data_IF_745425205814
#
_entry.id   IF_745425205814
#
_cell.length_a   1.000
_cell.length_b   1.000
_cell.length_c   1.000
_cell.angle_alpha   90.00
_cell.angle_beta   90.00
_cell.angle_gamma   90.00
#
_symmetry.space_group_name_H-M   'P 1'
#
loop_
_entity.id
_entity.type
_entity.pdbx_description
1 polymer ?
#
# COMPACT_ATOMS: atom_id res chain seq x y z
N UNK A 1 -39.70 10.58 0.63
CA UNK A 1 -38.39 10.75 0.39
C UNK A 1 -37.20 11.25 0.91
N UNK A 2 -37.68 12.51 1.01
CA UNK A 2 -37.08 13.71 1.63
C UNK A 2 -36.95 14.00 3.00
N UNK A 3 -37.93 13.82 3.40
CA UNK A 3 -38.30 13.01 5.08
C UNK A 3 -37.44 12.33 5.69
N UNK A 4 -37.24 11.24 4.90
CA UNK A 4 -36.30 10.28 5.38
C UNK A 4 -35.07 9.86 5.34
N UNK A 5 -34.29 10.73 4.40
CA UNK A 5 -33.20 11.18 3.99
C UNK A 5 -32.76 12.22 5.37
N UNK A 6 -33.85 13.20 5.27
CA UNK A 6 -33.47 14.51 6.37
C UNK A 6 -33.12 13.48 7.74
N UNK A 7 -34.00 12.87 8.05
CA UNK A 7 -33.77 11.79 9.46
C UNK A 7 -32.36 11.02 9.51
N UNK A 8 -32.41 10.49 8.63
CA UNK A 8 -31.35 9.12 8.46
C UNK A 8 -29.66 10.30 8.50
N UNK A 9 -29.85 11.02 7.99
CA UNK A 9 -28.52 12.56 7.93
C UNK A 9 -28.46 13.42 9.13
N UNK A 10 -29.64 13.45 10.24
CA UNK A 10 -29.64 14.17 11.23
C UNK A 10 -29.35 13.26 12.36
N UNK A 11 -29.51 11.96 12.06
CA UNK A 11 -29.15 10.86 13.26
C UNK A 11 -27.55 10.01 12.76
N UNK A 12 -27.37 10.53 12.01
CA UNK A 12 -26.26 9.58 12.06
C UNK A 12 -24.72 9.48 12.32
N UNK A 13 -24.24 10.54 12.44
CA UNK A 13 -23.07 10.59 13.32
C UNK A 13 -23.47 9.92 15.21
N UNK A 14 -24.40 10.47 15.34
CA UNK A 14 -24.94 9.93 16.96
C UNK A 14 -25.27 8.46 16.78
N UNK A 15 -25.80 7.77 15.99
CA UNK A 15 -25.80 6.39 15.55
C UNK A 15 -24.41 5.51 15.93
N UNK A 16 -23.59 6.09 14.60
CA UNK A 16 -22.13 5.58 14.08
C UNK A 16 -21.36 5.39 15.98
N UNK A 17 -21.38 6.62 16.18
CA UNK A 17 -20.63 7.10 17.56
C UNK A 17 -21.59 5.67 18.71
N UNK A 18 -22.54 5.70 18.96
CA UNK A 18 -23.20 4.48 19.78
C UNK A 18 -22.66 3.42 19.34
N UNK A 19 -23.02 3.18 18.18
CA UNK A 19 -22.66 1.28 17.89
C UNK A 19 -21.12 1.52 17.73
N UNK A 20 -20.31 2.28 17.48
CA UNK A 20 -18.92 2.08 17.66
C UNK A 20 -18.19 1.90 19.25
N UNK A 21 -18.79 3.04 20.23
CA UNK A 21 -18.77 2.56 21.59
C UNK A 21 -19.41 1.44 22.14
N UNK A 22 -20.39 0.67 21.67
CA UNK A 22 -20.54 -0.88 21.97
C UNK A 22 -19.67 -1.65 21.44
N UNK A 23 -19.82 -1.70 19.97
CA UNK A 23 -18.60 -2.49 19.83
C UNK A 23 -17.04 -2.18 19.24
N UNK A 24 -16.53 -1.38 19.01
CA UNK A 24 -14.72 -1.18 18.91
C UNK A 24 -14.47 -1.67 20.13
N UNK A 25 -13.04 -2.20 20.55
CA UNK A 25 -11.87 -2.13 21.68
C UNK A 25 -11.57 -0.79 22.15
N UNK A 26 -11.52 -0.32 23.16
CA UNK A 26 -11.23 0.93 24.06
C UNK A 26 -9.77 1.49 23.00
N UNK A 27 -9.20 0.60 22.46
CA UNK A 27 -7.79 0.64 21.76
C UNK A 27 -8.11 1.26 20.23
N UNK A 28 -9.29 1.27 19.50
CA UNK A 28 -9.69 1.27 18.46
C UNK A 28 -9.69 3.34 17.81
N UNK A 29 -9.35 3.21 16.80
CA UNK A 29 -9.76 5.05 16.50
C UNK A 29 -11.46 4.96 16.35
N UNK A 30 -11.80 5.90 17.02
CA UNK A 30 -13.43 6.38 16.81
C UNK A 30 -13.54 6.87 15.58
N UNK A 31 -14.45 7.04 14.56
CA UNK A 31 -14.52 7.65 13.28
C UNK A 31 -15.36 9.44 13.39
N UNK A 32 -14.99 9.42 14.59
CA UNK A 32 -15.31 10.96 14.65
C UNK A 32 -14.31 11.85 15.98
N UNK A 33 -13.12 10.89 16.19
CA UNK A 33 -12.55 11.45 16.78
C UNK A 33 -11.45 11.45 16.48
N UNK A 34 -11.01 11.78 15.34
CA UNK A 34 -10.06 12.63 14.23
C UNK A 34 -10.01 13.74 14.61
N UNK A 35 -8.34 13.99 14.21
CA UNK A 35 -7.52 14.93 14.41
C UNK A 35 -8.48 16.24 13.50
N UNK A 36 -8.58 15.76 12.47
CA UNK A 36 -9.65 16.52 10.87
C UNK A 36 -8.69 16.19 9.82
N UNK A 37 -8.71 17.40 8.99
CA UNK A 37 -8.39 17.63 7.71
C UNK A 37 -7.35 18.91 8.00
N UNK A 38 -6.54 18.96 6.69
CA UNK A 38 -5.81 20.13 6.48
C UNK A 38 -6.50 21.35 6.50
N UNK A 39 -7.60 21.26 5.20
CA UNK A 39 -8.35 21.76 4.47
C UNK A 39 -9.81 21.80 5.52
N UNK A 40 -10.50 22.63 6.36
CA UNK A 40 -12.05 22.94 6.85
C UNK A 40 -12.72 22.19 5.65
N UNK A 41 -13.85 21.52 6.33
CA UNK A 41 -14.81 21.29 4.66
C UNK A 41 -15.90 20.57 5.45
N UNK A 42 -17.21 21.12 5.32
CA UNK A 42 -18.66 21.06 5.60
C UNK A 42 -18.79 18.93 5.87
N UNK A 43 -18.93 18.80 6.94
CA UNK A 43 -18.78 17.35 6.90
C UNK A 43 -19.86 16.39 6.32
N UNK A 44 -19.72 14.92 5.92
CA UNK A 44 -20.91 14.19 5.29
C UNK A 44 -21.89 14.16 6.09
N UNK A 45 -23.05 14.38 5.78
CA UNK A 45 -24.04 14.07 6.84
C UNK A 45 -24.81 12.58 6.50
N UNK A 46 -24.10 10.99 5.73
CA UNK A 46 -24.95 10.20 5.74
C UNK A 46 -22.88 9.39 5.66
N UNK A 47 -22.00 9.35 5.90
CA UNK A 47 -20.29 8.67 5.81
C UNK A 47 -19.39 9.33 7.07
N UNK A 48 -19.04 8.32 7.20
CA UNK A 48 -17.47 8.82 8.62
C UNK A 48 -16.96 9.64 8.16
N UNK A 49 -16.01 10.16 8.79
CA UNK A 49 -14.92 11.20 8.09
C UNK A 49 -13.93 9.98 7.07
N UNK A 50 -13.79 8.80 7.56
CA UNK A 50 -12.73 7.53 6.96
C UNK A 50 -13.53 6.83 5.81
N UNK A 51 -14.71 6.63 6.19
CA UNK A 51 -15.68 6.61 4.56
C UNK A 51 -15.19 7.03 3.53
N UNK A 52 -15.33 8.55 4.06
CA UNK A 52 -15.16 9.58 2.80
C UNK A 52 -13.76 10.01 2.25
N UNK A 53 -12.26 9.17 3.15
CA UNK A 53 -11.37 9.01 2.34
C UNK A 53 -11.10 8.19 1.72
N UNK A 54 -11.65 7.06 2.36
CA UNK A 54 -11.58 5.90 1.60
C UNK A 54 -12.21 5.78 0.27
N UNK A 55 -13.38 6.18 -0.27
CA UNK A 55 -14.21 7.04 -1.61
C UNK A 55 -13.35 8.04 -1.97
N UNK A 56 -12.78 8.67 -1.68
CA UNK A 56 -11.94 9.75 -2.20
C UNK A 56 -10.24 9.27 -3.03
N UNK A 57 -10.13 8.49 -2.23
CA UNK A 57 -8.62 7.49 -2.79
C UNK A 57 -9.19 6.96 -4.00
N UNK A 58 -10.63 5.87 -3.74
CA UNK A 58 -11.28 4.96 -4.77
C UNK A 58 -11.55 5.40 -6.18
N UNK A 59 -11.71 7.04 -6.19
CA UNK A 59 -12.39 8.11 -7.21
C UNK A 59 -10.68 8.40 -7.63
N UNK A 60 -9.86 8.20 -7.44
CA UNK A 60 -8.57 9.38 -7.50
C UNK A 60 -8.10 8.64 -8.59
N UNK A 61 -7.60 9.66 -9.78
CA UNK A 61 -6.86 9.18 -10.67
C UNK A 61 -5.21 8.28 -10.42
N UNK A 62 -4.76 8.57 -9.18
CA UNK A 62 -4.05 7.78 -8.36
C UNK A 62 -3.79 6.75 -8.36
N UNK A 63 -4.78 5.92 -8.20
CA UNK A 63 -5.58 4.88 -7.38
C UNK A 63 -5.88 4.02 -8.57
N UNK A 64 -6.60 5.07 -9.56
CA UNK A 64 -7.02 4.06 -10.77
C UNK A 64 -5.48 3.77 -11.60
N UNK A 65 -4.74 4.38 -11.60
CA UNK A 65 -3.62 3.97 -11.85
C UNK A 65 -2.62 2.93 -12.08
N UNK A 66 -3.18 2.57 -10.34
CA UNK A 66 -2.44 1.14 -9.59
C UNK A 66 -2.75 0.39 -11.04
N UNK A 67 -3.74 -0.15 -11.42
CA UNK A 67 -3.74 -1.15 -12.40
C UNK A 67 -3.09 -0.92 -13.60
N UNK A 68 -2.41 0.12 -14.16
CA UNK A 68 -1.47 0.00 -15.22
C UNK A 68 -0.03 0.23 -14.53
N UNK A 69 0.15 -0.23 -13.47
CA UNK A 69 1.45 -0.05 -12.59
C UNK A 69 1.62 -1.43 -12.00
N UNK A 70 3.16 -2.41 -12.40
CA UNK A 70 3.54 -3.60 -11.95
C UNK A 70 3.98 -4.19 -10.62
N UNK A 71 3.75 -4.91 -10.18
CA UNK A 71 4.06 -5.14 -9.02
C UNK A 71 5.87 -5.83 -8.84
N UNK A 72 5.82 -6.87 -9.43
CA UNK A 72 6.92 -7.67 -9.45
C UNK A 72 7.83 -7.19 -10.80
N UNK A 73 6.78 -7.96 -11.91
CA UNK A 73 7.39 -7.83 -13.24
C UNK A 73 6.89 -6.81 -13.99
N UNK A 74 7.96 -6.50 -15.03
CA UNK A 74 7.94 -4.93 -15.86
C UNK A 74 6.95 -5.55 -17.23
N UNK A 75 5.55 -5.22 -17.31
CA UNK A 75 4.94 -5.56 -18.79
C UNK A 75 4.95 -7.31 -18.83
N UNK A 76 4.93 -8.08 -18.20
CA UNK A 76 5.24 -9.45 -18.56
C UNK A 76 3.84 -9.95 -19.46
N UNK A 77 4.42 -10.81 -20.67
CA UNK A 77 3.45 -11.36 -21.51
C UNK A 77 2.37 -12.48 -20.85
N UNK A 78 1.47 -12.33 -20.55
CA UNK A 78 0.45 -13.35 -20.34
C UNK A 78 -0.48 -12.55 -18.91
N UNK A 79 -1.76 -12.85 -18.94
CA UNK A 79 -2.85 -12.30 -18.81
C UNK A 79 -3.01 -12.04 -17.10
N UNK A 80 -2.45 -13.02 -15.92
CA UNK A 80 -2.55 -13.38 -14.69
C UNK A 80 -1.77 -13.08 -14.00
N UNK A 81 -0.58 -11.53 -13.80
CA UNK A 81 0.19 -10.97 -13.53
C UNK A 81 -0.26 -10.05 -12.45
N UNK A 82 -0.11 -10.12 -11.51
CA UNK A 82 -0.55 -9.02 -10.50
C UNK A 82 -0.10 -7.74 -10.99
N UNK A 83 -1.32 -6.87 -10.74
CA UNK A 83 -1.03 -5.29 -10.25
C UNK A 83 -0.55 -5.06 -9.65
N UNK A 84 -0.32 -3.15 -9.23
CA UNK A 84 -0.40 -3.15 -7.68
C UNK A 84 -1.51 -2.88 -6.96
N UNK A 85 -2.33 -2.67 -7.89
CA UNK A 85 -4.08 -2.96 -7.77
C UNK A 85 -4.37 -4.04 -7.30
N UNK A 86 -3.74 -5.14 -7.30
CA UNK A 86 -4.52 -6.20 -7.10
C UNK A 86 -3.73 -6.15 -6.02
N UNK A 87 -2.73 -6.44 -5.49
CA UNK A 87 -1.87 -5.90 -4.21
C UNK A 87 -2.88 -5.70 -2.91
N UNK A 88 -2.88 -3.97 -3.63
CA UNK A 88 -3.44 -3.44 -2.67
C UNK A 88 -4.81 -3.61 -2.17
N UNK A 89 -5.91 -4.40 -3.18
CA UNK A 89 -7.32 -4.61 -2.94
C UNK A 89 -6.71 -5.96 -1.53
N UNK A 90 -6.12 -6.87 -2.12
CA UNK A 90 -5.56 -8.11 -1.04
C UNK A 90 -5.25 -7.98 0.21
N UNK A 91 -4.04 -6.84 -0.19
CA UNK A 91 -3.42 -6.30 1.61
C UNK A 91 -4.52 -5.47 2.14
N UNK A 92 -5.08 -4.81 1.57
CA UNK A 92 -6.64 -3.95 2.22
C UNK A 92 -7.70 -5.00 2.47
N UNK A 93 -7.96 -6.39 2.14
CA UNK A 93 -8.88 -7.43 2.16
C UNK A 93 -8.34 -7.57 3.72
N UNK A 94 -7.20 -8.74 3.64
CA UNK A 94 -6.54 -9.18 4.87
C UNK A 94 -6.55 -8.20 6.10
N UNK A 95 -6.30 -7.15 5.65
CA UNK A 95 -5.80 -5.94 6.52
C UNK A 95 -7.56 -5.39 7.74
N UNK A 96 -8.49 -5.47 7.12
CA UNK A 96 -9.70 -5.59 7.31
C UNK A 96 -9.82 -6.73 8.40
N UNK A 97 -9.58 -7.82 7.50
CA UNK A 97 -9.85 -9.53 8.93
C UNK A 97 -9.47 -9.12 10.26
N UNK A 98 -8.07 -8.60 9.61
CA UNK A 98 -7.12 -8.62 11.02
C UNK A 98 -8.18 -7.32 12.35
N UNK A 99 -8.50 -6.15 11.60
CA UNK A 99 -9.27 -4.77 12.06
C UNK A 99 -10.26 -5.57 12.80
N UNK A 100 -11.17 -5.98 12.07
CA UNK A 100 -12.41 -6.74 12.27
C UNK A 100 -12.31 -7.53 13.81
N UNK A 101 -11.43 -8.40 13.61
CA UNK A 101 -11.14 -9.75 14.44
C UNK A 101 -10.76 -9.36 15.93
N UNK A 102 -9.96 -7.54 15.66
CA UNK A 102 -9.59 -6.93 16.88
C UNK A 102 -10.55 -5.86 17.63
N UNK A 103 -11.34 -6.09 16.59
CA UNK A 103 -12.34 -4.67 17.09
C UNK A 103 -11.94 -3.58 17.00
N UNK A 104 -11.32 -2.92 15.70
CA UNK A 104 -10.53 -2.14 15.50
C UNK A 104 -11.17 -1.54 14.20
N UNK A 105 -11.17 -0.35 13.99
CA UNK A 105 -11.81 0.61 12.51
C UNK A 105 -11.04 0.33 11.84
N UNK A 106 -12.20 -0.77 11.17
CA UNK A 106 -12.33 -1.45 9.78
C UNK A 106 -12.53 -0.26 8.73
N UNK A 107 -12.87 0.54 8.86
CA UNK A 107 -13.18 1.98 7.66
C UNK A 107 -11.51 2.33 7.55
N UNK A 108 -11.12 3.21 9.06
CA UNK A 108 -10.01 3.44 8.84
C UNK A 108 -8.90 2.95 8.39
N UNK A 109 -8.20 1.36 8.48
CA UNK A 109 -7.63 0.45 8.25
C UNK A 109 -8.15 0.20 6.37
N UNK A 110 -9.01 0.16 5.90
CA UNK A 110 -9.85 0.14 4.65
C UNK A 110 -8.96 1.36 3.94
N UNK A 111 -9.36 2.57 4.38
CA UNK A 111 -8.63 3.52 3.60
C UNK A 111 -7.25 3.97 3.53
N UNK A 112 -6.25 3.61 5.11
CA UNK A 112 -4.78 3.15 4.65
C UNK A 112 -4.66 2.33 3.66
N UNK A 113 -5.31 0.93 3.79
CA UNK A 113 -4.77 0.34 2.85
C UNK A 113 -4.83 0.65 1.42
N UNK A 114 -5.72 1.14 1.11
CA UNK A 114 -6.28 1.34 -0.39
C UNK A 114 -5.24 2.81 -0.78
N UNK A 115 -4.86 3.79 -0.05
CA UNK A 115 -4.34 4.61 -0.01
C UNK A 115 -2.34 4.16 -0.15
N UNK A 116 -2.17 3.41 0.70
CA UNK A 116 -0.33 3.06 0.84
C UNK A 116 0.51 2.94 -0.10
N UNK A 117 -0.32 2.47 -1.27
CA UNK A 117 0.64 2.08 -2.63
C UNK A 117 0.37 3.71 -3.82
N UNK A 118 -0.33 4.70 -3.71
CA UNK A 118 -0.45 5.17 -4.49
C UNK A 118 0.42 6.29 -5.09
N UNK A 119 1.43 6.40 -5.01
CA UNK A 119 2.33 6.96 -4.75
C UNK A 119 3.73 6.29 -5.55
N UNK A 120 3.50 5.04 -5.61
CA UNK A 120 4.57 4.40 -6.23
C UNK A 120 4.95 4.75 -8.16
N UNK A 121 6.33 4.78 -8.32
CA UNK A 121 6.06 5.26 -9.84
C UNK A 121 5.79 4.09 -10.51
N UNK A 122 6.14 4.29 -12.00
CA UNK A 122 6.06 3.39 -12.89
C UNK A 122 7.52 1.99 -12.81
N UNK A 123 6.94 0.96 -13.15
CA UNK A 123 8.28 -0.15 -13.04
C UNK A 123 8.34 -0.20 -11.44
N UNK A 124 7.42 -0.28 -10.56
CA UNK A 124 7.87 -0.60 -9.12
C UNK A 124 8.88 0.24 -8.23
N UNK A 125 9.63 -1.16 -7.43
CA UNK A 125 10.75 -0.86 -6.54
C UNK A 125 12.08 -0.10 -8.03
N UNK A 126 11.79 -0.59 -8.91
CA UNK A 126 13.19 -0.16 -10.26
C UNK A 126 12.70 1.36 -10.11
N UNK A 127 11.90 1.09 -10.66
CA UNK A 127 11.19 3.01 -10.97
C UNK A 127 11.43 3.84 -9.68
N UNK A 128 11.20 3.51 -8.70
CA UNK A 128 11.38 3.95 -7.31
C UNK A 128 12.83 4.27 -7.01
N UNK A 129 13.75 3.81 -7.21
CA UNK A 129 15.51 3.45 -7.11
C UNK A 129 16.09 4.12 -8.07
N UNK A 130 15.59 4.12 -9.23
CA UNK A 130 15.86 5.61 -10.13
C UNK A 130 15.75 6.62 -9.94
N UNK A 131 14.34 6.53 -9.94
CA UNK A 131 13.65 8.41 -9.60
C UNK A 131 14.26 9.04 -8.84
N UNK A 132 14.69 8.24 -7.66
CA UNK A 132 15.48 8.50 -6.42
C UNK A 132 16.59 9.34 -6.68
N UNK A 133 17.43 8.57 -7.38
CA UNK A 133 18.83 8.30 -7.89
C UNK A 133 19.06 10.24 -8.53
N UNK A 134 18.12 10.20 -9.59
CA UNK A 134 18.09 11.06 -10.82
C UNK A 134 17.70 12.25 -9.35
N UNK A 135 16.94 12.49 -8.64
CA UNK A 135 16.56 13.73 -7.43
C UNK A 135 17.52 13.82 -7.06
N UNK A 136 18.45 13.20 -6.48
CA UNK A 136 19.77 13.02 -5.51
C UNK A 136 20.78 14.34 -6.37
N UNK A 137 20.81 13.32 -7.45
CA UNK A 137 21.92 14.05 -7.93
C UNK A 137 21.81 15.03 -8.73
N UNK A 138 20.27 15.44 -8.75
CA UNK A 138 19.95 17.15 -9.59
C UNK A 138 19.77 17.72 -8.94
N UNK A 139 19.09 17.58 -7.30
CA UNK A 139 18.28 18.54 -6.76
C UNK A 139 18.81 18.26 -5.00
N UNK A 140 19.89 17.40 -4.89
CA UNK A 140 19.86 16.94 -3.51
C UNK A 140 19.21 16.44 -2.69
N UNK A 141 17.50 16.21 -3.19
CA UNK A 141 16.50 15.79 -2.53
C UNK A 141 15.94 13.59 -3.13
N UNK A 142 15.18 13.06 -2.05
CA UNK A 142 15.53 11.99 -2.51
C UNK A 142 13.56 11.32 -3.07
N UNK A 143 13.40 10.37 -3.14
CA UNK A 143 12.19 9.98 -3.61
C UNK A 143 11.61 8.81 -2.35
N UNK A 144 10.53 8.55 -2.10
CA UNK A 144 10.22 7.54 -1.44
C UNK A 144 8.47 7.47 -1.60
N UNK A 145 8.07 6.38 -2.30
CA UNK A 145 6.23 6.57 -2.45
C UNK A 145 5.78 6.36 -1.41
N UNK A 146 5.81 6.01 -0.04
CA UNK A 146 4.89 6.55 0.94
C UNK A 146 4.96 7.86 0.97
N UNK A 147 6.00 8.72 0.73
CA UNK A 147 5.90 10.53 0.80
C UNK A 147 5.17 11.18 -0.01
N UNK A 148 5.19 10.37 -1.48
CA UNK A 148 4.05 10.65 -2.57
C UNK A 148 3.24 10.26 -2.38
N UNK A 149 3.13 9.31 -1.86
CA UNK A 149 1.41 8.89 -1.31
C UNK A 149 0.73 9.77 -0.55
N UNK A 150 1.29 10.47 0.43
CA UNK A 150 1.04 10.95 1.58
C UNK A 150 0.64 12.38 0.67
N UNK A 151 1.86 13.21 -0.11
CA UNK A 151 1.47 14.33 -0.60
C UNK A 151 0.03 14.11 -1.72
N UNK A 152 -0.33 12.85 -2.33
CA UNK A 152 -1.38 12.60 -3.22
C UNK A 152 -2.98 12.54 -2.45
N UNK A 153 -2.87 12.25 -0.67
CA UNK A 153 -3.39 12.08 0.28
C UNK A 153 -4.11 13.84 0.79
N UNK A 154 -2.47 14.25 0.97
CA UNK A 154 -3.09 15.91 1.42
C UNK A 154 -3.63 16.73 -0.17
N UNK A 155 -3.58 16.03 -1.04
CA UNK A 155 -4.13 16.51 -2.30
C UNK A 155 -5.49 16.74 -2.12
N UNK A 156 -5.81 15.34 -1.40
CA UNK A 156 -7.24 14.62 -1.40
C UNK A 156 -8.09 15.27 -0.31
N UNK A 157 -7.42 15.89 0.76
CA UNK A 157 -7.49 16.76 1.69
C UNK A 157 -8.04 15.49 2.80
N UNK A 158 -7.55 14.47 2.77
CA UNK A 158 -7.83 12.94 3.68
C UNK A 158 -7.60 13.31 5.07
N UNK A 159 -7.85 12.47 6.03
CA UNK A 159 -8.00 12.60 7.90
C UNK A 159 -6.56 12.53 8.14
N UNK A 160 -5.97 12.85 9.12
CA UNK A 160 -4.91 13.21 9.31
C UNK A 160 -4.15 11.57 9.73
N UNK A 161 -5.34 10.56 10.27
CA UNK A 161 -5.21 9.66 10.83
C UNK A 161 -4.35 8.50 9.34
N UNK A 162 -5.64 8.74 8.41
CA UNK A 162 -4.99 7.89 7.11
C UNK A 162 -4.05 8.87 6.38
N UNK A 163 -3.32 9.71 6.44
CA UNK A 163 -2.40 10.23 6.12
C UNK A 163 -1.48 9.68 7.13
N UNK A 164 -1.19 9.69 8.26
CA UNK A 164 0.12 8.97 9.38
C UNK A 164 0.37 7.65 8.98
N UNK A 165 -0.65 6.80 8.94
CA UNK A 165 -1.40 5.52 8.58
C UNK A 165 -0.72 5.52 6.95
N UNK A 166 -1.03 5.82 5.98
CA UNK A 166 -0.47 6.16 4.17
C UNK A 166 1.28 6.38 4.56
N UNK A 167 1.50 7.53 5.44
CA UNK A 167 3.02 7.66 5.18
C UNK A 167 4.18 6.66 6.26
N UNK A 168 3.84 6.06 6.92
CA UNK A 168 3.95 5.18 8.11
C UNK A 168 4.00 4.54 7.82
N UNK A 169 3.10 3.42 6.99
CA UNK A 169 3.07 2.05 6.44
C UNK A 169 4.42 1.45 6.32
N UNK A 170 5.69 2.19 5.64
CA UNK A 170 7.18 1.54 5.35
C UNK A 170 7.73 2.23 6.15
N UNK A 171 9.13 2.20 6.34
CA UNK A 171 10.26 3.14 6.83
C UNK A 171 10.50 2.44 8.51
N UNK A 172 11.23 3.44 9.04
CA UNK A 172 11.67 3.69 10.08
C UNK A 172 10.54 3.89 11.68
N UNK A 173 9.70 4.68 11.05
CA UNK A 173 8.04 5.24 11.96
C UNK A 173 7.28 3.98 11.79
N UNK A 174 6.64 4.25 12.95
CA UNK A 174 5.90 3.01 13.08
C UNK A 174 4.47 4.31 12.83
N UNK A 175 3.56 3.58 12.70
CA UNK A 175 1.82 4.41 12.70
C UNK A 175 1.71 4.29 14.47
N UNK A 176 0.84 5.78 14.10
CA UNK A 176 0.47 6.07 15.42
C UNK A 176 -1.03 4.78 15.76
N UNK A 177 -1.39 4.90 14.93
CA UNK A 177 -2.99 4.03 15.37
C UNK A 177 -2.83 2.56 14.93
N UNK A 178 -3.55 1.27 15.84
CA UNK A 178 -3.46 0.40 15.09
C UNK A 178 -3.46 -0.21 14.17
N UNK A 179 -4.59 0.51 13.72
CA UNK A 179 -5.06 0.27 12.12
C UNK A 179 -4.06 0.51 11.47
N UNK A 180 -3.25 1.30 11.42
CA UNK A 180 -2.16 1.75 10.30
C UNK A 180 -1.08 0.53 11.35
N UNK A 181 -0.75 0.05 12.30
CA UNK A 181 0.39 -1.12 12.07
C UNK A 181 -0.38 -2.13 11.80
N UNK A 182 -1.24 -2.47 11.48
CA UNK A 182 -2.02 -3.68 10.74
C UNK A 182 -1.22 -3.57 9.38
N UNK A 183 -2.30 -2.74 8.43
CA UNK A 183 -1.41 -2.06 7.27
C UNK A 183 0.11 -2.66 6.84
N UNK A 184 0.82 -1.96 7.80
CA UNK A 184 2.52 -2.11 7.89
C UNK A 184 3.01 -3.33 8.01
N UNK A 185 2.15 -4.51 9.09
CA UNK A 185 2.30 -5.98 8.83
C UNK A 185 1.53 -6.41 7.76
N UNK A 186 0.66 -6.06 7.25
CA UNK A 186 -0.59 -7.14 6.30
C UNK A 186 0.48 -6.86 4.69
N UNK A 187 0.71 -5.90 4.89
CA UNK A 187 1.47 -5.41 3.41
C UNK A 187 2.50 -6.59 3.60
N UNK A 188 3.41 -6.65 4.45
CA UNK A 188 4.70 -7.96 4.41
C UNK A 188 3.84 -8.88 3.83
N UNK A 189 2.84 -9.46 4.92
CA UNK A 189 1.92 -10.78 4.29
C UNK A 189 1.63 -10.95 3.15
N UNK A 190 0.82 -9.84 2.32
CA UNK A 190 0.39 -10.05 1.42
C UNK A 190 1.50 -10.27 0.05
N UNK A 191 2.84 -9.48 0.28
CA UNK A 191 4.02 -9.12 -0.59
C UNK A 191 4.32 -10.52 -0.83
N UNK A 192 4.86 -11.17 0.13
CA UNK A 192 4.78 -12.84 0.40
C UNK A 192 4.45 -13.76 -0.67
N UNK A 193 3.43 -13.91 -0.05
CA UNK A 193 2.30 -15.16 -0.63
C UNK A 193 2.45 -14.97 -2.37
N UNK A 194 1.81 -13.25 -2.62
CA UNK A 194 2.04 -13.25 -4.00
C UNK A 194 3.28 -13.08 -5.24
N UNK A 195 4.03 -12.65 -4.52
CA UNK A 195 5.76 -12.98 -5.13
C UNK A 195 5.80 -13.83 -5.26
N UNK A 196 5.67 -15.24 -4.17
CA UNK A 196 6.08 -16.42 -4.18
C UNK A 196 5.07 -17.02 -5.59
N UNK A 197 3.55 -16.88 -5.57
CA UNK A 197 3.10 -17.32 -6.63
C UNK A 197 3.37 -16.98 -7.96
N UNK A 198 3.51 -15.18 -8.00
CA UNK A 198 3.73 -14.90 -9.57
C UNK A 198 5.29 -15.29 -9.82
N UNK A 199 6.16 -15.49 -9.11
CA UNK A 199 7.94 -15.62 -9.37
C UNK A 199 7.71 -17.38 -9.72
N UNK A 200 7.15 -18.52 -9.18
CA UNK A 200 6.71 -19.85 -9.76
C UNK A 200 5.89 -20.12 -11.13
N UNK A 201 5.04 -19.05 -11.02
CA UNK A 201 4.14 -18.67 -12.02
C UNK A 201 4.75 -18.25 -13.48
N UNK A 202 5.76 -17.60 -13.27
CA UNK A 202 6.83 -16.88 -14.00
C UNK A 202 8.04 -18.10 -14.56
N UNK A 203 8.32 -19.06 -13.80
CA UNK A 203 9.23 -19.68 -14.10
C UNK A 203 10.61 -19.30 -13.44
N UNK A 204 10.67 -18.27 -12.96
CA UNK A 204 11.86 -17.74 -12.19
C UNK A 204 11.75 -18.73 -10.71
N UNK A 205 11.10 -19.47 -10.18
CA UNK A 205 11.48 -19.92 -8.57
C UNK A 205 11.16 -21.63 -9.01
N UNK A 206 11.35 -22.99 -9.16
CA UNK A 206 10.98 -23.74 -8.58
C UNK A 206 10.62 -23.85 -7.50
N UNK A 207 9.02 -24.32 -6.88
CA UNK A 207 8.61 -24.69 -5.39
C UNK A 207 9.56 -25.30 -4.55
N UNK A 208 10.43 -26.04 -5.06
CA UNK A 208 11.79 -26.63 -4.20
C UNK A 208 12.82 -26.19 -3.88
N UNK A 209 13.15 -24.66 -4.44
CA UNK A 209 13.75 -24.21 -3.87
C UNK A 209 13.53 -22.97 -2.77
N UNK A 210 12.10 -23.28 -2.58
CA UNK A 210 11.54 -21.98 -1.11
C UNK A 210 11.99 -22.94 0.36
N UNK A 211 12.58 -21.80 1.18
CA UNK A 211 12.73 -22.31 2.01
C UNK A 211 12.39 -23.20 2.76
N UNK A 212 12.68 -24.28 3.09
CA UNK A 212 11.66 -25.43 3.88
C UNK A 212 11.13 -25.37 4.98
N UNK A 213 12.52 -25.02 6.28
CA UNK A 213 11.84 -24.52 7.63
C UNK A 213 10.90 -23.58 7.78
N UNK A 214 10.83 -22.42 6.95
CA UNK A 214 10.03 -21.26 7.12
C UNK A 214 8.44 -21.87 6.41
N UNK A 215 8.83 -22.50 5.19
CA UNK A 215 7.25 -23.28 4.74
C UNK A 215 6.46 -24.06 5.80
N UNK A 216 7.44 -24.68 6.35
CA UNK A 216 7.23 -25.91 7.88
C UNK A 216 6.45 -25.30 8.40
N UNK A 217 6.49 -23.66 8.99
CA UNK A 217 6.39 -23.22 9.78
C UNK A 217 4.81 -22.38 9.57
N UNK A 218 5.07 -21.75 8.14
CA UNK A 218 4.00 -20.91 7.65
C UNK A 218 3.03 -21.45 7.44
N UNK A 219 3.35 -22.88 6.05
CA UNK A 219 2.79 -23.12 5.28
C UNK A 219 3.08 -23.59 3.86
N UNK A 220 2.39 -25.05 3.43
CA UNK A 220 2.91 -25.36 1.77
C UNK A 220 2.29 -24.27 0.59
N UNK A 221 1.30 -23.70 1.34
CA UNK A 221 0.32 -23.14 0.04
C UNK A 221 0.13 -21.41 0.50
N UNK A 222 -0.21 -20.70 -0.44
CA UNK A 222 -0.36 -19.47 -0.18
C UNK A 222 -1.67 -18.84 1.05
N UNK A 223 -2.48 -19.83 0.98
CA UNK A 223 -4.09 -19.52 1.61
C UNK A 223 -3.54 -20.25 2.93
N UNK A 224 -2.45 -21.53 3.18
CA UNK A 224 -2.12 -21.87 4.76
C UNK A 224 -0.88 -20.78 5.29
N UNK A 225 -0.44 -19.97 4.35
CA UNK A 225 0.50 -19.14 5.02
C UNK A 225 -0.13 -17.54 5.58
N UNK A 226 -1.25 -17.61 4.63
CA UNK A 226 -1.63 -16.21 4.74
C UNK A 226 -2.71 -16.08 6.37
N UNK A 227 -3.41 -17.62 6.73
CA UNK A 227 -3.76 -18.35 7.67
C UNK A 227 -2.82 -18.23 9.02
N UNK A 228 -1.92 -18.62 8.84
CA UNK A 228 -0.64 -19.26 9.95
C UNK A 228 -0.64 -17.65 10.43
N UNK A 229 0.00 -16.59 9.52
CA UNK A 229 0.53 -15.35 9.61
C UNK A 229 -0.30 -14.46 10.36
N UNK A 230 -1.83 -14.74 9.55
CA UNK A 230 -2.83 -13.60 10.49
C UNK A 230 -3.51 -14.05 11.77
N UNK A 231 -4.17 -15.64 11.85
CA UNK A 231 -3.81 -15.76 13.28
C UNK A 231 -3.13 -15.74 14.36
N UNK A 232 -1.72 -15.84 14.19
CA UNK A 232 -0.76 -15.78 15.40
C UNK A 232 -0.27 -14.18 15.23
N UNK A 233 -0.60 -12.94 14.44
CA UNK A 233 -0.84 -11.73 14.35
C UNK A 233 -2.08 -11.14 15.33
N UNK A 234 -3.28 -11.83 15.27
CA UNK A 234 -4.83 -11.63 16.09
C UNK A 234 -4.76 -12.16 17.21
N UNK A 235 -3.88 -13.03 17.32
CA UNK A 235 -3.82 -14.22 18.97
C UNK A 235 -2.95 -13.65 19.74
N UNK A 236 -1.66 -12.83 19.34
CA UNK A 236 -0.37 -12.04 20.05
C UNK A 236 -1.00 -10.76 20.09
N UNK A 237 -1.95 -10.39 19.09
CA UNK A 237 -1.75 -8.38 19.13
C UNK A 237 -2.89 -8.35 20.65
N UNK A 238 -3.92 -9.01 20.44
CA UNK A 238 -5.42 -9.18 21.54
C UNK A 238 -4.27 -9.07 22.79
N UNK A 239 -3.55 -10.04 23.21
CA UNK A 239 -2.69 -9.81 24.56
C UNK A 239 -1.99 -9.11 24.80
N UNK A 240 -0.97 -8.54 24.16
CA UNK A 240 -0.28 -7.51 24.01
C UNK A 240 -1.13 -6.16 23.92
N UNK A 241 -1.98 -5.82 23.53
CA UNK A 241 -2.77 -4.42 23.63
C UNK A 241 -2.01 -3.45 22.51
N UNK A 242 -1.23 -4.21 21.47
CA UNK A 242 -0.45 -3.49 20.13
C UNK A 242 -0.72 -4.34 19.15
N UNK A 243 -0.44 -4.20 17.92
CA UNK A 243 0.25 -4.84 16.72
C UNK A 243 1.04 -5.90 16.69
N UNK A 244 1.82 -7.09 17.19
CA UNK A 244 2.52 -7.53 17.29
C UNK A 244 1.77 -9.39 16.43
N UNK A 245 3.53 -10.15 16.20
CA UNK A 245 3.17 -11.40 15.57
C UNK A 245 4.54 -11.71 16.33
N UNK A 246 4.38 -13.38 16.78
CA UNK A 246 5.41 -13.69 18.08
C UNK A 246 7.34 -14.10 17.14
N UNK A 247 7.57 -14.31 18.05
CA UNK A 247 9.74 -14.34 17.55
C UNK A 247 9.45 -15.13 16.32
N UNK A 248 8.82 -16.43 16.51
CA UNK A 248 9.51 -17.52 15.36
C UNK A 248 8.14 -17.25 14.09
N UNK A 249 7.11 -16.77 14.01
CA UNK A 249 6.27 -16.62 13.16
C UNK A 249 6.91 -15.10 12.61
N UNK A 250 7.18 -13.84 13.11
CA UNK A 250 7.53 -12.99 12.48
C UNK A 250 9.21 -12.95 11.95
N UNK A 251 10.20 -14.39 12.23
CA UNK A 251 11.24 -14.12 12.15
C UNK A 251 10.87 -14.99 10.57
N UNK A 252 10.35 -16.15 10.90
CA UNK A 252 10.20 -16.71 9.55
C UNK A 252 9.58 -16.00 8.46
N UNK A 253 8.85 -15.15 8.42
CA UNK A 253 7.99 -14.25 7.65
C UNK A 253 9.22 -13.34 7.08
N UNK A 254 9.73 -12.47 7.82
CA UNK A 254 11.28 -11.89 7.49
C UNK A 254 12.45 -12.88 6.85
N UNK A 255 12.52 -13.88 6.95
CA UNK A 255 13.64 -14.65 6.32
C UNK A 255 12.70 -15.26 4.94
N UNK A 256 11.54 -15.57 4.88
CA UNK A 256 11.23 -15.87 3.52
C UNK A 256 11.17 -14.39 2.41
N UNK A 257 10.38 -13.39 3.14
CA UNK A 257 10.67 -12.32 2.49
C UNK A 257 11.80 -11.47 1.65
N UNK A 258 13.23 -12.03 2.87
CA UNK A 258 14.31 -12.08 2.47
C UNK A 258 14.87 -12.44 1.18
N UNK A 259 14.12 -13.96 1.30
CA UNK A 259 14.48 -14.70 0.41
C UNK A 259 13.99 -14.35 -0.90
N UNK A 260 12.84 -13.92 -1.00
CA UNK A 260 12.05 -13.54 -2.22
C UNK A 260 12.58 -12.37 -2.83
N UNK A 261 13.16 -11.25 -1.72
CA UNK A 261 13.84 -10.19 -2.38
C UNK A 261 15.30 -10.39 -3.13
N UNK A 262 15.66 -11.06 -1.96
CA UNK A 262 17.23 -12.35 -3.26
C UNK A 262 16.94 -12.32 -4.57
N UNK A 263 15.70 -13.26 -4.58
CA UNK A 263 16.07 -14.37 -5.58
C UNK A 263 15.13 -13.36 -6.97
N UNK A 264 14.33 -12.92 -6.09
CA UNK A 264 12.85 -12.54 -7.51
C UNK A 264 13.36 -10.90 -8.12
N UNK A 265 13.55 -9.94 -6.74
CA UNK A 265 14.15 -8.43 -7.06
C UNK A 265 15.10 -8.46 -7.41
N UNK A 266 16.52 -9.32 -6.70
CA UNK A 266 18.12 -8.98 -6.92
C UNK A 266 18.52 -10.05 -8.05
N UNK A 267 17.84 -11.05 -8.70
CA UNK A 267 18.09 -11.71 -9.18
C UNK A 267 18.62 -11.33 -10.75
N UNK A 268 19.28 -12.00 -10.89
CA UNK A 268 19.97 -12.05 -12.51
C UNK A 268 19.05 -11.82 -13.84
N UNK A 269 17.99 -12.43 -13.77
CA UNK A 269 16.64 -11.94 -14.72
C UNK A 269 16.11 -10.53 -14.86
N UNK A 270 16.19 -10.06 -13.41
CA UNK A 270 15.05 -8.65 -13.09
C UNK A 270 16.63 -7.76 -13.56
N UNK A 271 17.44 -8.17 -13.52
CA UNK A 271 18.82 -7.23 -13.90
C UNK A 271 18.29 -6.38 -15.51
N UNK A 272 17.98 -6.90 -16.52
CA UNK A 272 17.46 -6.71 -17.96
C UNK A 272 16.40 -5.68 -17.62
N UNK A 273 15.03 -5.99 -16.96
CA UNK A 273 13.77 -5.30 -16.70
C UNK A 273 14.42 -4.60 -15.74
N UNK A 274 15.52 -4.24 -14.56
CA UNK A 274 16.01 -3.16 -14.06
C UNK A 274 16.11 -1.81 -14.82
N UNK A 275 17.37 -2.54 -15.77
CA UNK A 275 17.87 -1.48 -16.63
C UNK A 275 16.67 -1.20 -17.94
N UNK A 276 16.16 -1.53 -18.55
CA UNK A 276 14.89 -0.79 -19.00
C UNK A 276 13.96 0.27 -18.14
N UNK A 277 13.78 -0.37 -17.22
CA UNK A 277 13.10 0.66 -16.10
C UNK A 277 14.05 1.92 -15.38
N UNK A 278 15.41 1.69 -15.65
CA UNK A 278 16.10 2.42 -15.29
C UNK A 278 16.35 3.66 -16.52
N UNK A 279 16.40 3.19 -17.62
CA UNK A 279 16.64 4.23 -19.04
C UNK A 279 15.37 4.73 -19.50
N UNK A 280 14.37 4.25 -18.97
CA UNK A 280 13.25 4.85 -19.89
C UNK A 280 12.87 5.91 -18.56
N UNK A 281 13.35 5.38 -16.92
CA UNK A 281 12.77 6.53 -16.00
C UNK A 281 14.01 7.96 -16.33
N UNK A 282 15.42 7.41 -16.47
CA UNK A 282 16.36 8.71 -16.92
C UNK A 282 16.11 9.64 -18.29
N UNK A 283 15.72 8.50 -19.45
CA UNK A 283 15.30 9.33 -20.78
C UNK A 283 14.34 10.51 -20.50
N UNK A 284 13.17 10.12 -19.23
CA UNK A 284 12.04 11.13 -19.41
C UNK A 284 12.53 12.10 -18.61
N UNK A 285 13.18 11.58 -17.36
CA UNK A 285 14.04 12.83 -16.38
C UNK A 285 14.86 13.37 -17.06
N UNK A 286 15.18 13.51 -17.98
CA UNK A 286 16.29 14.34 -18.55
C UNK A 286 15.88 15.22 -19.54
N UNK A 287 14.72 14.78 -20.32
CA UNK A 287 13.64 15.64 -20.82
C UNK A 287 12.98 16.68 -20.12
N UNK A 288 12.68 16.06 -19.63
CA UNK A 288 11.47 17.36 -18.18
C UNK A 288 12.66 17.84 -17.79
N UNK A 289 13.42 18.39 -17.51
CA UNK A 289 14.81 19.24 -16.72
C UNK A 289 15.47 19.65 -17.91
N UNK A 290 15.38 19.10 -18.73
CA UNK A 290 15.62 20.33 -20.24
C UNK A 290 15.16 20.85 -21.13
N UNK A 291 13.50 20.39 -20.52
CA UNK A 291 12.58 21.64 -20.90
C UNK A 291 12.37 22.71 -19.44
N UNK A 292 13.02 22.52 -18.63
CA UNK A 292 12.96 23.67 -17.72
C UNK A 292 11.92 23.25 -16.78
N UNK A 293 11.18 22.08 -16.45
CA UNK A 293 10.39 21.86 -15.48
C UNK A 293 11.03 21.67 -13.65
N UNK A 294 10.44 22.17 -12.98
CA UNK A 294 10.49 21.91 -11.34
C UNK A 294 10.58 20.84 -11.14
N UNK A 295 11.33 20.76 -9.78
CA UNK A 295 11.47 19.31 -9.17
C UNK A 295 9.91 18.43 -9.01
N UNK A 296 8.97 19.28 -8.25
CA UNK A 296 7.97 19.10 -7.95
C UNK A 296 7.00 18.53 -9.01
N UNK A 297 7.19 19.56 -10.77
CA UNK A 297 6.91 18.97 -11.74
C UNK A 297 6.97 17.82 -12.02
N UNK A 298 8.54 17.35 -11.81
CA UNK A 298 8.94 16.46 -12.25
C UNK A 298 8.78 14.99 -11.52
N UNK A 299 8.47 15.12 -10.21
CA UNK A 299 8.47 14.02 -9.23
C UNK A 299 6.58 13.80 -9.62
N UNK A 300 5.87 15.02 -9.61
CA UNK A 300 4.47 14.49 -9.89
C UNK A 300 4.27 13.62 -11.09
N UNK A 301 4.65 14.69 -12.21
CA UNK A 301 4.67 13.79 -13.26
C UNK A 301 5.23 12.62 -14.05
N UNK A 302 6.35 11.81 -13.35
CA UNK A 302 7.08 10.80 -13.47
C UNK A 302 6.06 9.56 -12.82
N UNK A 303 6.64 9.92 -11.40
CA UNK A 303 5.41 8.98 -10.79
C UNK A 303 4.11 8.86 -11.14
N UNK A 304 3.30 9.77 -11.68
CA UNK A 304 2.28 9.69 -12.21
C UNK A 304 2.09 9.12 -12.84
N UNK A 305 2.71 8.02 -14.25
CA UNK A 305 2.77 7.75 -15.01
C UNK A 305 2.02 6.22 -15.15
N UNK A 306 1.82 5.29 -15.79
CA UNK A 306 1.56 3.68 -15.95
C UNK A 306 2.87 3.18 -16.64
N UNK A 307 3.00 2.36 -16.32
CA UNK A 307 4.69 1.50 -16.93
C UNK A 307 3.86 1.53 -18.92
N UNK A 308 3.23 1.21 -18.96
CA UNK A 308 3.29 1.43 -20.59
C UNK A 308 2.78 2.67 -21.35
N UNK A 309 2.43 3.90 -20.19
CA UNK A 309 2.52 5.05 -20.92
C UNK A 309 4.41 5.60 -20.69
N UNK A 310 4.78 5.19 -19.89
CA UNK A 310 6.24 5.77 -19.33
C UNK A 310 7.36 5.14 -20.84
N UNK A 311 6.57 3.77 -21.04
CA UNK A 311 7.54 3.46 -22.62
C UNK A 311 7.41 3.99 -23.63
N UNK A 312 5.82 4.19 -23.74
CA UNK A 312 5.28 4.57 -24.77
C UNK A 312 5.97 6.26 -25.10
N UNK A 313 6.04 6.62 -24.43
CA UNK A 313 6.27 8.15 -23.61
C UNK A 313 7.85 8.49 -24.16
N UNK A 314 8.40 7.66 -23.16
CA UNK A 314 10.20 7.73 -23.91
C UNK A 314 10.38 7.39 -24.95
N UNK A 315 10.24 6.24 -25.63
CA UNK A 315 9.95 6.35 -26.90
C UNK A 315 9.77 7.39 -28.21
N UNK A 316 9.12 8.18 -27.21
CA UNK A 316 9.05 9.43 -28.57
C UNK A 316 9.90 10.70 -28.09
N UNK A 317 10.04 10.48 -27.14
CA UNK A 317 10.96 11.87 -26.62
C UNK A 317 12.53 11.77 -27.84
#
# INVERSE_FOLDING_TARGET
MPELAGRVADTFEARIRALEEQALSPLAVRSYDTRGRARDEIESAIRTPFQRDRDRIVHSKSFRRLKGKTQVFIDPAGDHYRTRMTHTLETTGIARVVARALRLNEDLTEAIGLGHDTGHPPFGHAGEDRLDRCLVERFGTGFHHNEQSLRIAQELNLTWEVCDGILTHTGPQEPQTLEGKIVRVVDRVAYINHDIDDAIRYGLLAPEELPRAELELLGETGSARIDTLVHDLIAKSERAGDIVQSEDVGTAMLALRSFMFERVYLGEHARREHDRAHETITRIFDHLVGRGDSEEEIRAFISGMTDRFALSYAGSL
#
